data_IF_571754731828
#
_entry.id   IF_571754731828
#
_cell.length_a   1.000
_cell.length_b   1.000
_cell.length_c   1.000
_cell.angle_alpha   90.00
_cell.angle_beta   90.00
_cell.angle_gamma   90.00
#
_symmetry.space_group_name_H-M   'P 1'
#
loop_
_entity.id
_entity.type
_entity.pdbx_description
1 polymer ?
#
# COMPACT_ATOMS: atom_id res chain seq x y z
N UNK A 1 10.44 14.33 13.17
CA UNK A 1 8.96 14.88 12.84
C UNK A 1 8.30 13.61 12.49
N UNK A 2 8.70 12.01 11.90
CA UNK A 2 7.35 11.21 11.63
C UNK A 2 6.29 10.59 12.68
N UNK A 3 6.01 11.76 13.57
CA UNK A 3 5.18 11.11 14.67
C UNK A 3 3.77 11.94 14.56
N UNK A 4 3.84 12.61 13.31
CA UNK A 4 2.35 13.20 13.37
C UNK A 4 1.51 12.56 12.54
N UNK A 5 0.07 12.17 13.37
CA UNK A 5 -0.74 11.36 12.38
C UNK A 5 -1.39 12.19 10.91
N UNK A 6 -1.99 13.63 11.13
CA UNK A 6 -2.32 14.40 10.37
C UNK A 6 -1.44 14.68 8.93
N UNK A 7 0.06 14.02 9.24
CA UNK A 7 0.46 14.24 8.43
C UNK A 7 0.20 12.91 6.94
N UNK A 8 0.48 11.74 7.18
CA UNK A 8 -0.22 10.47 7.16
C UNK A 8 -1.74 10.48 6.30
N UNK A 9 -2.45 11.29 7.33
CA UNK A 9 -3.70 10.91 6.54
C UNK A 9 -3.80 12.15 5.60
N UNK A 10 -3.29 13.46 5.92
CA UNK A 10 -3.09 14.12 4.55
C UNK A 10 -2.35 13.21 3.12
N UNK A 11 -1.41 12.54 3.24
CA UNK A 11 -0.86 11.72 2.27
C UNK A 11 -1.89 11.23 1.31
N UNK A 12 -2.53 10.13 2.49
CA UNK A 12 -3.71 9.02 1.65
C UNK A 12 -4.75 10.07 0.94
N UNK A 13 -5.29 11.34 1.46
CA UNK A 13 -6.41 12.16 0.86
C UNK A 13 -5.61 12.67 -0.39
N UNK A 14 -4.36 12.72 -0.58
CA UNK A 14 -3.74 13.17 -1.68
C UNK A 14 -3.49 12.00 -2.50
N UNK A 15 -3.20 11.02 -2.02
CA UNK A 15 -3.25 9.43 -2.60
C UNK A 15 -4.62 8.99 -3.26
N UNK A 16 -5.62 9.66 -2.52
CA UNK A 16 -6.78 8.61 -3.47
C UNK A 16 -7.35 9.91 -4.58
N UNK A 17 -7.04 10.82 -4.41
CA UNK A 17 -7.28 11.95 -5.71
C UNK A 17 -6.38 11.31 -6.93
N UNK A 18 -5.37 10.93 -6.57
CA UNK A 18 -4.24 10.11 -7.48
C UNK A 18 -4.76 9.04 -7.91
N UNK A 19 -5.44 8.46 -7.29
CA UNK A 19 -6.34 7.17 -7.53
C UNK A 19 -7.59 7.53 -8.31
N UNK A 20 -8.32 8.45 -7.98
CA UNK A 20 -9.41 9.48 -9.04
C UNK A 20 -9.04 9.39 -9.97
N UNK A 21 -7.92 10.32 -10.13
CA UNK A 21 -7.64 11.11 -11.58
C UNK A 21 -6.25 9.82 -12.50
N UNK A 22 -6.71 8.58 -12.02
CA UNK A 22 -6.08 7.82 -12.79
C UNK A 22 -4.64 8.12 -12.99
N UNK A 23 -3.95 8.67 -12.13
CA UNK A 23 -2.50 9.62 -12.59
C UNK A 23 -1.76 8.65 -12.49
N UNK A 24 -0.94 7.36 -12.05
CA UNK A 24 -0.31 6.65 -12.54
C UNK A 24 -0.60 5.73 -13.21
N UNK A 25 -1.50 5.40 -14.18
CA UNK A 25 -1.85 4.81 -15.32
C UNK A 25 -0.46 5.07 -16.61
N UNK A 26 0.00 5.54 -16.43
CA UNK A 26 0.95 5.95 -17.48
C UNK A 26 2.27 5.35 -17.07
N UNK A 27 2.28 4.92 -16.10
CA UNK A 27 3.42 4.03 -15.84
C UNK A 27 3.64 2.51 -15.83
N UNK A 28 1.91 1.93 -16.06
CA UNK A 28 1.63 0.31 -17.27
C UNK A 28 2.13 0.56 -18.64
N UNK A 29 3.16 1.35 -19.29
CA UNK A 29 2.45 1.87 -20.80
C UNK A 29 4.64 1.46 -20.72
N UNK A 30 5.33 1.62 -19.88
CA UNK A 30 6.78 1.89 -20.21
C UNK A 30 7.22 1.04 -19.07
N UNK A 31 7.52 -0.36 -18.87
CA UNK A 31 8.70 -1.03 -18.19
C UNK A 31 8.85 -2.22 -17.21
N UNK A 32 8.10 -3.32 -18.22
CA UNK A 32 8.87 -4.44 -17.97
C UNK A 32 10.14 -4.77 -18.10
N UNK A 33 10.79 -3.79 -17.38
CA UNK A 33 12.37 -3.83 -17.30
C UNK A 33 12.37 -4.08 -15.79
N UNK A 34 12.65 -5.58 -15.55
CA UNK A 34 14.04 -6.20 -14.71
C UNK A 34 14.71 -5.91 -13.90
N UNK A 35 15.04 -5.80 -12.67
CA UNK A 35 15.77 -5.82 -11.71
C UNK A 35 17.24 -6.18 -12.12
N UNK A 36 17.90 -4.89 -12.56
CA UNK A 36 19.17 -4.49 -12.15
C UNK A 36 20.01 -3.19 -13.03
N UNK A 37 19.96 -2.29 -12.42
CA UNK A 37 20.69 -1.22 -12.69
C UNK A 37 19.67 0.44 -11.88
N UNK A 38 19.87 0.34 -10.30
CA UNK A 38 19.83 1.66 -10.00
C UNK A 38 21.00 2.33 -10.07
N UNK A 39 21.43 2.84 -11.32
CA UNK A 39 22.59 3.83 -11.26
C UNK A 39 22.11 4.78 -12.19
N UNK A 40 21.63 6.15 -11.57
CA UNK A 40 21.62 7.72 -12.02
C UNK A 40 20.59 7.17 -13.55
N UNK A 41 19.90 7.43 -13.12
CA UNK A 41 18.86 8.02 -13.83
C UNK A 41 18.74 9.75 -13.96
N UNK A 42 19.11 10.28 -14.93
CA UNK A 42 19.61 12.01 -15.02
C UNK A 42 17.81 11.95 -15.48
N UNK A 43 16.98 12.98 -14.38
CA UNK A 43 15.86 13.28 -14.42
C UNK A 43 15.41 13.87 -15.72
N UNK A 44 15.65 13.46 -16.91
CA UNK A 44 14.59 14.12 -18.08
C UNK A 44 13.26 14.78 -17.73
N UNK A 45 12.95 15.34 -17.39
CA UNK A 45 11.38 16.04 -16.88
C UNK A 45 10.58 16.25 -18.36
N UNK A 46 10.24 14.36 -19.19
CA UNK A 46 8.87 14.61 -19.50
C UNK A 46 7.65 14.11 -18.40
N UNK A 47 6.52 14.10 -18.14
CA UNK A 47 5.77 13.90 -17.78
C UNK A 47 5.56 12.61 -16.82
N UNK A 48 6.01 11.41 -17.60
CA UNK A 48 6.17 10.08 -17.76
C UNK A 48 7.27 9.61 -16.37
N UNK A 49 8.39 10.69 -16.64
CA UNK A 49 9.76 10.41 -15.71
C UNK A 49 9.06 11.24 -14.54
N UNK A 50 8.30 12.24 -14.08
CA UNK A 50 7.83 12.11 -12.65
C UNK A 50 6.98 11.54 -12.28
N UNK A 51 6.22 10.62 -13.20
CA UNK A 51 5.06 9.81 -12.67
C UNK A 51 5.93 8.98 -12.09
N UNK A 52 7.02 8.10 -12.59
CA UNK A 52 8.18 7.14 -11.89
C UNK A 52 9.29 7.57 -11.08
N UNK A 53 9.30 9.08 -10.55
CA UNK A 53 10.32 9.37 -9.69
C UNK A 53 9.17 9.39 -8.55
N UNK A 54 7.84 10.12 -8.65
CA UNK A 54 6.72 9.77 -7.53
C UNK A 54 6.88 8.52 -7.28
N UNK A 55 6.82 7.64 -8.25
CA UNK A 55 6.29 6.09 -7.22
C UNK A 55 7.64 5.63 -6.64
N UNK A 56 9.40 5.61 -7.02
CA UNK A 56 9.81 5.57 -6.56
C UNK A 56 9.90 6.00 -4.32
N UNK A 57 9.59 7.42 -4.81
CA UNK A 57 9.79 8.18 -3.60
C UNK A 57 8.87 7.79 -2.61
N UNK A 58 7.72 7.41 -3.05
CA UNK A 58 6.34 7.02 -1.89
C UNK A 58 6.88 5.33 -1.80
N UNK A 59 7.54 4.87 -2.84
CA UNK A 59 7.85 3.17 -2.44
C UNK A 59 8.75 3.28 -1.43
N UNK A 60 9.97 4.06 -1.43
CA UNK A 60 10.66 4.20 -0.37
C UNK A 60 10.13 4.62 0.96
N UNK A 61 9.49 5.46 0.68
CA UNK A 61 8.62 5.87 2.29
C UNK A 61 7.95 5.53 2.53
N UNK A 62 7.00 4.20 2.14
CA UNK A 62 6.15 2.60 2.58
C UNK A 62 7.30 2.17 2.65
N UNK A 63 8.07 1.60 2.51
CA UNK A 63 9.59 0.57 3.21
C UNK A 63 9.67 1.24 4.30
N UNK A 64 9.95 2.60 4.57
CA UNK A 64 10.21 3.00 5.81
C UNK A 64 9.60 3.13 6.62
N UNK A 65 8.16 3.58 6.15
CA UNK A 65 7.04 3.62 7.29
C UNK A 65 6.82 2.12 8.05
N UNK A 66 6.76 0.62 6.76
CA UNK A 66 6.74 -0.27 7.13
C UNK A 66 7.72 -0.74 8.41
N UNK A 67 9.16 -0.33 7.80
CA UNK A 67 9.96 -0.61 8.91
C UNK A 67 10.36 -0.25 9.93
N UNK A 68 9.60 0.82 10.04
CA UNK A 68 9.27 1.82 11.77
C UNK A 68 7.91 1.88 12.66
N UNK A 69 7.00 0.24 11.72
CA UNK A 69 5.93 0.32 12.33
C UNK A 69 5.64 -0.58 13.44
N UNK A 70 7.09 -0.74 13.83
CA UNK A 70 6.87 -1.23 15.40
C UNK A 70 7.27 -0.26 16.70
N UNK A 71 7.44 0.88 16.30
CA UNK A 71 7.72 1.78 16.90
C UNK A 71 6.51 2.92 17.20
N UNK A 72 5.46 2.68 15.85
CA UNK A 72 4.86 3.73 16.03
C UNK A 72 2.96 2.90 16.90
N UNK A 73 2.17 3.64 17.37
CA UNK A 73 1.32 3.07 18.53
C UNK A 73 -0.40 3.98 17.84
N UNK A 74 -1.09 3.22 18.69
CA UNK A 74 -2.21 3.75 18.31
C UNK A 74 -2.67 4.67 16.95
N UNK A 75 -3.17 6.04 17.01
CA UNK A 75 -3.43 6.57 15.98
C UNK A 75 -2.48 6.60 14.99
N UNK A 76 -1.52 6.56 14.93
CA UNK A 76 -0.19 6.99 13.96
C UNK A 76 -0.20 6.26 13.16
N UNK A 77 -0.13 4.72 14.20
CA UNK A 77 -0.02 3.22 13.18
C UNK A 77 -1.06 3.48 12.25
N UNK A 78 -2.46 3.71 12.78
CA UNK A 78 -3.76 3.41 11.93
C UNK A 78 -3.52 4.20 11.05
N UNK A 79 -2.91 5.26 10.76
CA UNK A 79 -3.10 6.81 9.51
C UNK A 79 -2.08 5.99 8.92
N UNK A 80 -0.63 6.25 9.02
CA UNK A 80 0.56 4.97 8.26
C UNK A 80 -0.27 3.62 7.21
N UNK A 81 -0.89 3.12 8.21
CA UNK A 81 -1.40 1.79 7.51
C UNK A 81 -2.33 2.12 6.61
N UNK A 82 -3.33 3.25 6.58
CA UNK A 82 -4.56 3.48 5.44
C UNK A 82 -3.89 4.55 4.28
N UNK A 83 -2.55 5.01 4.67
CA UNK A 83 -1.89 5.72 3.78
C UNK A 83 -1.34 4.50 2.94
N UNK A 84 -0.66 3.51 3.13
CA UNK A 84 -0.33 2.24 2.97
C UNK A 84 -0.77 1.92 1.94
N UNK A 85 -2.02 1.47 2.65
CA UNK A 85 -3.60 0.57 2.08
C UNK A 85 -4.11 1.90 0.80
N UNK A 86 -4.07 3.09 0.94
CA UNK A 86 -4.17 4.43 -0.40
C UNK A 86 -3.35 4.07 -1.29
N UNK A 87 -2.45 3.39 -1.14
CA UNK A 87 -1.16 3.52 -2.35
C UNK A 87 -1.68 2.67 -3.63
N UNK A 88 -1.40 3.03 -4.90
CA UNK A 88 -1.21 2.95 -5.54
C UNK A 88 -0.20 1.02 -6.42
N UNK A 89 -0.60 -0.03 -6.81
CA UNK A 89 -0.19 -1.35 -6.69
C UNK A 89 1.04 -0.91 -7.47
N UNK A 90 1.63 -0.38 -8.36
CA UNK A 90 2.59 0.36 -9.37
C UNK A 90 3.69 0.65 -7.74
N UNK A 91 3.70 1.23 -7.57
CA UNK A 91 4.79 2.14 -6.14
C UNK A 91 4.61 1.31 -5.21
N UNK A 92 3.90 -0.36 -4.58
CA UNK A 92 4.26 -0.85 -3.26
C UNK A 92 4.57 -1.98 -3.44
N UNK A 93 5.35 -2.76 -2.73
CA UNK A 93 5.86 -4.54 -1.93
C UNK A 93 3.91 -5.11 -0.93
N UNK A 94 3.26 -5.64 -1.81
CA UNK A 94 1.98 -5.52 -0.95
C UNK A 94 1.53 -6.74 0.12
N UNK A 95 2.84 -7.81 0.26
CA UNK A 95 2.51 -8.89 1.10
C UNK A 95 2.71 -8.56 2.40
N UNK A 96 3.94 -7.76 2.97
CA UNK A 96 4.27 -7.11 4.33
C UNK A 96 3.18 -6.32 4.86
N UNK A 97 2.60 -5.21 3.98
CA UNK A 97 1.94 -3.83 4.28
C UNK A 97 0.42 -5.08 4.70
N UNK A 98 0.00 -5.71 3.71
CA UNK A 98 -1.48 -6.30 3.90
C UNK A 98 -0.95 -7.31 5.58
N UNK A 99 -0.68 -7.97 5.08
CA UNK A 99 -0.41 -9.37 6.77
C UNK A 99 -0.69 -8.30 7.77
N UNK A 100 -0.11 -7.27 8.16
CA UNK A 100 0.33 -6.58 9.40
C UNK A 100 -1.19 -5.80 9.34
N UNK A 101 -2.03 -5.30 8.26
CA UNK A 101 -2.95 -4.44 8.45
C UNK A 101 -3.76 -5.53 8.22
N UNK A 102 -4.19 -6.39 7.68
CA UNK A 102 -4.99 -7.38 8.55
C UNK A 102 -4.99 -7.95 10.15
N UNK A 103 -3.58 -8.38 10.57
CA UNK A 103 -3.81 -8.23 11.54
C UNK A 103 -4.38 -7.10 12.39
N UNK A 104 -4.20 -5.95 12.43
CA UNK A 104 -4.86 -4.99 13.12
C UNK A 104 -6.19 -4.89 12.96
N UNK A 105 -6.11 -5.19 11.72
CA UNK A 105 -8.00 -5.25 11.23
C UNK A 105 -8.73 -6.08 12.21
N UNK A 106 -8.07 -6.83 12.64
CA UNK A 106 -9.02 -8.11 13.89
C UNK A 106 -8.65 -7.39 15.16
N UNK A 107 -8.76 -6.53 15.30
CA UNK A 107 -8.50 -5.40 16.66
C UNK A 107 -9.14 -4.23 16.48
N UNK A 108 -9.16 -3.33 15.03
CA UNK A 108 -9.32 -2.06 14.82
C UNK A 108 -10.38 -2.31 13.41
N UNK A 109 -11.58 -2.34 13.73
CA UNK A 109 -12.50 -2.86 12.82
C UNK A 109 -12.67 -1.60 11.80
N UNK A 110 -12.11 -0.40 12.28
CA UNK A 110 -12.23 0.99 11.02
C UNK A 110 -11.44 0.81 9.89
N UNK A 111 -10.14 -0.09 10.35
CA UNK A 111 -8.98 -0.55 9.48
C UNK A 111 -9.55 -1.82 8.42
N UNK A 112 -10.47 -2.77 8.50
CA UNK A 112 -10.71 -3.72 7.83
C UNK A 112 -11.27 -3.24 6.21
N UNK A 113 -12.45 -2.66 6.24
CA UNK A 113 -12.96 -1.79 4.78
C UNK A 113 -12.03 -1.83 3.83
N UNK A 114 -11.00 -0.73 4.72
CA UNK A 114 -10.04 -0.29 3.78
C UNK A 114 -8.74 -1.05 3.63
N UNK A 115 -8.82 -2.08 4.27
CA UNK A 115 -7.66 -2.67 3.95
C UNK A 115 -7.92 -4.38 2.96
N UNK A 116 -10.00 -4.58 2.71
CA UNK A 116 -10.31 -5.53 2.16
C UNK A 116 -10.75 -4.80 0.74
N UNK A 117 -10.65 -3.58 0.89
CA UNK A 117 -10.85 -2.71 -0.59
C UNK A 117 -9.50 -2.24 -1.33
N UNK A 118 -8.43 -2.54 -0.69
CA UNK A 118 -6.72 -2.30 -1.37
C UNK A 118 -6.72 -3.57 -1.30
N UNK A 119 -6.76 -5.02 -1.02
CA UNK A 119 -6.66 -6.12 -1.37
C UNK A 119 -7.60 -6.24 -2.70
N UNK A 120 -8.52 -6.00 -2.70
CA UNK A 120 -9.66 -6.09 -4.01
C UNK A 120 -8.65 -5.60 -5.06
N UNK A 121 -8.38 -4.24 -4.78
CA UNK A 121 -7.72 -3.32 -5.98
C UNK A 121 -6.74 -4.27 -6.31
N UNK A 122 -6.04 -4.16 -5.24
CA UNK A 122 -4.52 -5.30 -6.01
C UNK A 122 -4.76 -6.03 -6.53
N UNK A 123 -5.39 -7.20 -6.28
CA UNK A 123 -5.45 -8.46 -6.87
C UNK A 123 -6.35 -8.27 -8.46
N UNK A 124 -7.28 -6.98 -8.92
CA UNK A 124 -7.45 -7.16 -9.66
C UNK A 124 -6.06 -6.38 -10.94
N UNK A 125 -5.53 -5.88 -10.47
CA UNK A 125 -4.14 -5.38 -10.75
C UNK A 125 -3.09 -6.96 -11.41
N UNK A 126 -3.34 -7.02 -12.74
CA UNK A 126 -2.89 -8.38 -13.53
C UNK A 126 -1.52 -8.16 -13.02
N UNK A 127 -0.44 -7.91 -12.68
CA UNK A 127 0.54 -8.32 -12.48
C UNK A 127 1.46 -9.17 -11.58
N UNK A 128 0.03 -9.68 -10.39
CA UNK A 128 0.00 -10.13 -9.34
C UNK A 128 0.33 -11.40 -9.74
N UNK A 129 1.25 -12.42 -9.37
CA UNK A 129 1.48 -13.93 -9.45
C UNK A 129 0.56 -14.47 -8.38
N UNK A 130 -0.78 -14.65 -8.86
CA UNK A 130 -2.01 -14.80 -7.22
C UNK A 130 -1.10 -16.07 -6.32
N UNK A 131 -0.64 -17.07 -6.87
CA UNK A 131 -0.06 -18.28 -6.07
C UNK A 131 0.90 -17.57 -4.79
N UNK A 132 2.03 -16.94 -5.30
CA UNK A 132 2.76 -15.94 -4.32
C UNK A 132 1.81 -15.35 -3.38
N UNK A 133 1.23 -14.35 -4.08
CA UNK A 133 0.91 -13.47 -3.20
C UNK A 133 -0.11 -13.92 -1.86
N UNK A 134 -0.99 -14.63 -2.47
CA UNK A 134 -2.17 -15.32 -2.06
C UNK A 134 -1.79 -16.35 -0.09
N UNK A 135 -0.73 -17.08 -0.97
CA UNK A 135 -0.64 -18.13 0.32
C UNK A 135 -0.10 -17.42 1.31
N UNK A 136 0.92 -16.48 1.82
CA UNK A 136 1.41 -15.76 2.42
C UNK A 136 0.20 -15.24 3.48
N UNK A 137 -0.89 -14.94 2.97
CA UNK A 137 -2.15 -13.90 3.23
C UNK A 137 -3.33 -14.79 4.10
N UNK A 138 -3.12 -15.89 3.07
CA UNK A 138 -4.61 -16.30 3.25
C UNK A 138 -4.94 -16.69 4.57
N UNK A 139 -4.09 -17.22 5.69
CA UNK A 139 -4.05 -17.29 7.08
C UNK A 139 -4.25 -16.43 7.96
N UNK A 140 -4.06 -15.71 7.31
CA UNK A 140 -4.71 -13.63 7.95
C UNK A 140 -6.00 -13.59 7.69
N UNK A 141 -6.30 -13.79 6.88
CA UNK A 141 -7.26 -13.48 5.69
C UNK A 141 -8.33 -14.58 6.96
N UNK A 142 -8.36 -15.45 6.90
CA UNK A 142 -9.14 -16.65 7.53
C UNK A 142 -9.61 -16.88 9.09
N UNK A 143 -8.25 -15.73 9.46
CA UNK A 143 -8.24 -15.25 10.93
C UNK A 143 -9.43 -14.12 10.97
N UNK A 144 -9.29 -12.98 9.99
CA UNK A 144 -10.14 -12.37 9.84
C UNK A 144 -11.42 -12.19 9.61
N UNK A 145 -11.93 -13.43 8.63
CA UNK A 145 -13.36 -13.25 8.24
C UNK A 145 -13.89 -14.47 9.50
N UNK A 146 -13.01 -15.12 10.28
CA UNK A 146 -13.76 -15.71 11.60
C UNK A 146 -14.43 -14.94 12.23
N UNK A 147 -13.39 -13.66 12.52
CA UNK A 147 -13.95 -12.56 13.71
C UNK A 147 -14.92 -11.89 13.47
N UNK A 148 -15.00 -11.33 12.09
CA UNK A 148 -16.36 -10.64 11.53
C UNK A 148 -17.86 -11.65 11.57
N UNK A 149 -17.13 -12.86 11.27
CA UNK A 149 -18.73 -13.10 11.70
C UNK A 149 -19.12 -13.76 13.34
N UNK A 150 -18.22 -14.13 14.21
CA UNK A 150 -18.52 -13.54 15.27
C UNK A 150 -19.05 -12.51 16.21
N UNK A 151 -18.57 -11.36 15.34
CA UNK A 151 -19.22 -10.45 15.64
C UNK A 151 -21.29 -9.86 15.56
N UNK A 152 -21.59 -10.83 14.36
CA UNK A 152 -22.98 -10.80 13.98
C UNK A 152 -23.15 -12.15 14.76
N UNK A 153 -22.72 -12.80 16.02
CA UNK A 153 -23.95 -13.80 17.04
C UNK A 153 -23.61 -13.12 18.28
#
# INVERSE_FOLDING_TARGET
>A
YPLVSGIYRFATFVMNICLELDYFKSTRSEGATTEDGIEKMDIDINETGQVVAVCVLVRRFAHEVLSRQKQYRDDLLVSCLQFIMSLPSECIDYVPAIQLALNLGLTYLPLSEPTINSLERWSRSTSLNLPNFYNPILSYLDDFLRLSLKVYY
#
